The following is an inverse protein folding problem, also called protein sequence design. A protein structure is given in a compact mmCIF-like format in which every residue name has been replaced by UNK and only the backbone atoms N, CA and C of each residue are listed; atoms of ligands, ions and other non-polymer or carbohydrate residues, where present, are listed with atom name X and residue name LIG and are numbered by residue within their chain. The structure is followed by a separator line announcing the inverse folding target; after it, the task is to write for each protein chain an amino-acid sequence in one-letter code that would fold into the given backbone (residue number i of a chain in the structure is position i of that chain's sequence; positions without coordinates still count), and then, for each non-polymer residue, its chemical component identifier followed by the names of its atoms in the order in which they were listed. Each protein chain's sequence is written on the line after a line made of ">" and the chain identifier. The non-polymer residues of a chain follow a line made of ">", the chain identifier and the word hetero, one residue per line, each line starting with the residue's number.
data_IF_267351543695
#
_entry.id   IF_267351543695
#
_cell.length_a   1.000
_cell.length_b   1.000
_cell.length_c   1.000
_cell.angle_alpha   90.00
_cell.angle_beta   90.00
_cell.angle_gamma   90.00
#
_symmetry.space_group_name_H-M   'P 1'
#
loop_
_entity.id
_entity.type
_entity.pdbx_description
1 polymer ?
#
# COMPACT_ATOMS: atom_id res chain seq x y z
N UNK A 1 -12.34 3.36 -29.97
CA UNK A 1 -11.85 2.78 -28.31
C UNK A 1 -11.74 1.59 -28.62
N UNK A 2 -10.17 1.58 -28.74
CA UNK A 2 -9.37 -0.04 -28.93
C UNK A 2 -8.59 -0.31 -27.31
N UNK A 3 -9.82 -1.39 -26.69
CA UNK A 3 -9.25 -2.28 -25.54
C UNK A 3 -8.02 -2.81 -26.00
N UNK A 4 -6.90 -1.97 -25.20
CA UNK A 4 -5.38 -2.69 -25.30
C UNK A 4 -5.82 -4.29 -24.80
N UNK A 5 -6.01 -5.09 -25.39
CA UNK A 5 -5.80 -6.88 -24.67
C UNK A 5 -4.16 -6.68 -24.46
N UNK A 6 -4.29 -6.92 -23.12
CA UNK A 6 -2.30 -7.01 -22.87
C UNK A 6 -2.19 -8.52 -22.96
N UNK A 7 -1.63 -8.98 -23.71
CA UNK A 7 -1.52 -10.76 -23.37
C UNK A 7 -0.38 -10.83 -22.61
N UNK A 8 -0.90 -11.66 -21.26
CA UNK A 8 -0.21 -11.60 -20.25
C UNK A 8 0.48 -13.08 -20.02
N UNK A 9 1.46 -13.29 -20.51
CA UNK A 9 2.37 -14.46 -20.39
C UNK A 9 2.24 -15.39 -18.92
N UNK A 10 2.30 -16.79 -18.98
CA UNK A 10 2.38 -17.74 -18.15
C UNK A 10 2.82 -17.67 -16.63
N UNK A 11 3.47 -16.21 -16.27
CA UNK A 11 4.18 -15.86 -15.37
C UNK A 11 2.58 -15.27 -13.85
N UNK A 12 1.83 -15.08 -14.48
CA UNK A 12 0.54 -14.36 -13.92
C UNK A 12 -0.36 -15.94 -13.73
N UNK A 13 -0.62 -17.14 -13.92
CA UNK A 13 -0.94 -18.22 -13.39
C UNK A 13 -1.10 -18.43 -12.24
N UNK A 14 0.66 -18.49 -11.72
CA UNK A 14 0.32 -18.72 -10.31
C UNK A 14 0.43 -17.62 -9.18
N UNK A 15 0.05 -16.34 -9.73
CA UNK A 15 -0.21 -15.36 -8.86
C UNK A 15 -1.58 -15.37 -8.63
N UNK A 16 -2.93 -15.69 -9.63
CA UNK A 16 -4.12 -15.41 -9.68
C UNK A 16 -4.51 -17.01 -8.85
N UNK A 17 -3.54 -18.36 -9.13
CA UNK A 17 -3.55 -18.70 -8.16
C UNK A 17 -3.51 -18.96 -6.17
N UNK A 18 -2.44 -17.94 -6.03
CA UNK A 18 -2.79 -17.60 -4.86
C UNK A 18 -3.38 -17.21 -4.51
N UNK A 19 -4.05 -16.33 -5.34
CA UNK A 19 -5.02 -14.81 -5.05
C UNK A 19 -6.60 -15.64 -4.68
N UNK A 20 -6.99 -17.10 -5.06
CA UNK A 20 -7.78 -17.78 -5.27
C UNK A 20 -8.18 -18.65 -4.38
N UNK A 21 -7.18 -19.27 -3.46
CA UNK A 21 -6.88 -20.63 -3.08
C UNK A 21 -6.86 -20.29 -1.32
N UNK A 22 -7.00 -19.34 -0.26
CA UNK A 22 -6.79 -19.09 0.80
C UNK A 22 -7.42 -18.15 1.35
N UNK A 23 -8.04 -17.99 2.06
CA UNK A 23 -8.82 -16.59 3.10
C UNK A 23 -7.36 -16.10 3.73
N UNK A 24 -7.58 -14.79 3.44
CA UNK A 24 -6.15 -14.16 4.11
C UNK A 24 -6.41 -13.99 5.38
N UNK A 25 -5.16 -14.29 6.47
CA UNK A 25 -5.88 -14.16 7.87
C UNK A 25 -4.12 -13.14 8.42
N UNK A 26 -4.78 -12.32 9.54
CA UNK A 26 -3.77 -11.51 10.03
C UNK A 26 -2.30 -12.14 10.16
N UNK A 27 -1.97 -13.20 10.92
CA UNK A 27 -1.00 -13.72 10.83
C UNK A 27 -0.33 -13.93 9.90
N UNK A 28 -0.91 -14.46 8.69
CA UNK A 28 -0.09 -14.60 7.62
C UNK A 28 0.27 -13.63 7.07
N UNK A 29 -0.47 -12.30 6.38
CA UNK A 29 -0.35 -11.44 5.77
C UNK A 29 0.80 -11.01 5.44
N UNK A 30 1.69 -10.72 5.98
CA UNK A 30 3.18 -10.48 6.01
C UNK A 30 3.96 -10.89 4.42
N UNK A 31 3.87 -12.76 5.03
CA UNK A 31 4.26 -13.59 4.42
C UNK A 31 3.64 -13.70 2.91
N UNK A 32 2.10 -13.50 2.91
CA UNK A 32 1.42 -13.44 1.74
C UNK A 32 2.03 -12.08 0.68
N UNK A 33 1.89 -11.20 1.41
CA UNK A 33 2.40 -9.85 0.99
C UNK A 33 3.84 -9.82 0.46
N UNK A 34 4.75 -10.59 0.82
CA UNK A 34 6.52 -10.88 0.21
C UNK A 34 6.67 -11.67 -0.46
N UNK A 35 5.45 -12.67 -0.73
CA UNK A 35 5.48 -13.65 -1.80
C UNK A 35 4.67 -13.43 -2.98
N UNK A 36 3.98 -12.11 -2.92
CA UNK A 36 3.36 -11.79 -4.13
C UNK A 36 4.28 -10.86 -4.60
N UNK A 37 5.13 -10.09 -3.53
CA UNK A 37 6.12 -8.86 -3.92
C UNK A 37 7.47 -9.26 -3.19
N UNK A 38 8.29 -10.21 -3.92
CA UNK A 38 9.76 -10.56 -3.27
C UNK A 38 10.56 -9.08 -2.93
N UNK A 39 10.17 -8.22 -3.82
CA UNK A 39 11.06 -6.90 -4.09
C UNK A 39 10.64 -5.99 -3.00
N UNK A 40 9.99 -6.28 -1.85
CA UNK A 40 9.39 -5.16 -0.95
C UNK A 40 10.66 -5.85 0.65
N UNK A 41 11.67 -6.61 -0.15
CA UNK A 41 12.48 -7.36 1.34
C UNK A 41 13.55 -6.49 0.92
N UNK A 42 13.91 -6.11 -0.32
CA UNK A 42 14.88 -5.19 -0.74
C UNK A 42 14.62 -3.65 -0.19
N UNK A 43 13.32 -3.14 -0.84
CA UNK A 43 12.87 -1.71 -0.66
C UNK A 43 13.03 -1.31 0.74
N UNK A 44 12.49 -2.22 1.97
CA UNK A 44 12.27 -2.14 2.85
C UNK A 44 13.71 -2.09 3.62
N UNK A 45 15.05 -2.87 3.46
CA UNK A 45 16.35 -3.25 3.67
C UNK A 45 17.10 -1.48 3.22
N UNK A 46 16.96 -1.08 2.10
CA UNK A 46 17.16 0.00 1.16
C UNK A 46 16.33 1.31 2.06
N UNK A 47 15.60 1.21 2.70
CA UNK A 47 14.20 2.50 3.48
C UNK A 47 14.81 2.72 4.91
N UNK A 48 15.51 1.43 5.23
CA UNK A 48 15.61 1.40 6.79
C UNK A 48 17.15 2.15 6.92
N UNK A 49 17.75 1.68 5.31
CA UNK A 49 19.55 2.13 5.34
C UNK A 49 19.75 3.59 6.30
N UNK A 50 19.02 4.57 5.48
CA UNK A 50 18.93 5.94 5.63
C UNK A 50 19.66 6.12 7.06
N UNK A 51 18.68 5.62 8.40
CA UNK A 51 18.48 5.29 9.96
C UNK A 51 20.17 4.47 10.69
N UNK A 52 19.62 3.10 10.02
CA UNK A 52 20.27 2.06 10.49
C UNK A 52 21.71 1.62 10.09
N UNK A 53 22.11 2.30 9.03
CA UNK A 53 23.42 1.95 8.02
C UNK A 53 23.61 0.78 7.93
N UNK A 54 24.82 -0.01 8.28
CA UNK A 54 24.86 -1.31 8.62
C UNK A 54 24.19 -2.04 9.32
N UNK A 55 23.17 -2.06 10.33
CA UNK A 55 22.32 -2.57 10.76
C UNK A 55 21.21 -3.08 9.68
N UNK A 56 21.12 -2.55 8.26
CA UNK A 56 19.64 -2.32 7.70
C UNK A 56 18.68 -3.63 7.60
N UNK A 57 19.41 -4.93 8.19
CA UNK A 57 18.66 -6.17 7.51
C UNK A 57 18.19 -6.66 9.29
N UNK A 58 19.06 -6.37 9.86
CA UNK A 58 18.42 -6.60 11.58
C UNK A 58 17.52 -5.25 11.54
N UNK A 59 17.43 -4.47 11.57
CA UNK A 59 16.12 -3.22 11.37
C UNK A 59 15.01 -3.44 10.47
N UNK A 60 15.20 -3.98 9.57
CA UNK A 60 13.78 -4.63 8.80
C UNK A 60 13.77 -5.99 9.45
N UNK A 61 14.35 -6.77 9.78
CA UNK A 61 13.89 -8.08 10.59
C UNK A 61 13.00 -8.02 12.10
N UNK A 62 13.64 -6.55 13.23
CA UNK A 62 13.12 -6.40 14.09
C UNK A 62 11.46 -6.07 13.64
N UNK A 63 11.49 -4.57 12.36
CA UNK A 63 10.09 -3.91 12.00
C UNK A 63 9.19 -5.29 11.78
N UNK A 64 9.37 -6.24 10.83
CA UNK A 64 8.66 -7.27 10.56
C UNK A 64 8.18 -8.34 11.89
N UNK A 65 9.17 -8.59 12.66
CA UNK A 65 8.75 -9.14 13.76
C UNK A 65 7.90 -8.49 15.08
N UNK A 66 7.95 -7.14 14.90
CA UNK A 66 7.00 -6.68 15.41
C UNK A 66 5.22 -6.33 14.66
N UNK A 67 5.47 -6.95 13.45
CA UNK A 67 4.02 -7.80 13.61
C UNK A 67 3.17 -6.59 12.41
N UNK A 68 2.09 -7.13 11.77
CA UNK A 68 1.95 -6.38 10.51
C UNK A 68 1.59 -5.20 10.68
N UNK A 69 1.05 -4.18 11.48
CA UNK A 69 0.73 -2.95 11.95
C UNK A 69 2.19 -2.11 11.56
N UNK A 70 3.18 -2.53 12.25
CA UNK A 70 4.68 -2.00 11.90
C UNK A 70 5.32 -2.16 10.56
N UNK A 71 4.82 -3.58 10.05
CA UNK A 71 5.43 -3.52 8.41
C UNK A 71 5.13 -2.56 7.57
N UNK A 72 3.46 -2.71 7.67
CA UNK A 72 2.80 -2.17 6.62
C UNK A 72 3.15 -0.74 6.48
N UNK A 73 3.17 -0.20 7.84
CA UNK A 73 2.93 1.19 8.16
C UNK A 73 4.76 1.45 7.43
N UNK A 74 5.38 0.48 7.45
CA UNK A 74 6.92 1.23 7.22
C UNK A 74 7.44 0.93 6.14
N UNK A 75 7.17 -0.46 5.47
CA UNK A 75 6.99 -0.82 3.96
C UNK A 75 6.33 -0.29 3.16
N UNK A 76 4.87 -1.85 3.51
CA UNK A 76 3.80 -1.67 2.53
C UNK A 76 3.44 0.13 1.69
N UNK A 77 3.08 0.76 2.90
CA UNK A 77 2.09 1.90 2.59
C UNK A 77 3.30 2.89 1.45
N UNK A 78 4.59 2.85 2.22
CA UNK A 78 5.17 3.51 1.33
C UNK A 78 5.83 3.32 -0.05
N UNK A 79 5.76 1.75 0.00
CA UNK A 79 5.71 1.48 -1.25
C UNK A 79 4.80 1.53 -2.38
N UNK A 80 3.45 1.69 -1.55
CA UNK A 80 2.29 1.79 -2.62
C UNK A 80 2.15 3.47 -3.18
N UNK A 81 2.42 4.22 -2.22
CA UNK A 81 3.09 5.75 -2.78
C UNK A 81 3.63 6.14 -3.46
N UNK A 82 4.92 5.18 -3.41
CA UNK A 82 5.61 5.42 -4.57
C UNK A 82 5.48 5.12 -5.69
N UNK A 83 4.92 3.48 -5.96
CA UNK A 83 4.41 2.96 -7.13
C UNK A 83 3.23 3.93 -7.79
N UNK A 84 2.73 4.57 -7.15
CA UNK A 84 1.25 5.54 -7.41
C UNK A 84 2.20 6.87 -7.71
N UNK A 85 2.76 7.15 -7.28
CA UNK A 85 4.32 8.25 -7.78
C UNK A 85 4.78 8.49 -8.88
N UNK A 86 5.15 6.90 -9.39
CA UNK A 86 5.86 6.79 -10.81
C UNK A 86 5.19 7.29 -11.92
N UNK A 87 6.45 7.98 -13.06
CA UNK A 87 5.64 8.86 -13.86
C UNK A 87 4.68 7.63 -15.02
N UNK A 88 5.54 6.57 -14.51
CA UNK A 88 5.15 4.99 -15.43
C UNK A 88 4.46 4.53 -14.53
N UNK A 89 3.20 4.60 -15.06
CA UNK A 89 2.31 3.13 -13.66
C UNK A 89 3.17 1.82 -14.04
N UNK A 90 3.83 1.61 -12.97
CA UNK A 90 4.87 0.15 -12.73
C UNK A 90 3.40 -1.02 -13.32
N UNK A 91 4.21 -2.20 -13.59
CA UNK A 91 3.13 -3.11 -14.16
C UNK A 91 2.85 -3.64 -12.72
N UNK A 92 3.70 -3.32 -11.42
CA UNK A 92 2.94 -4.00 -9.88
C UNK A 92 2.09 -3.33 -9.64
N UNK A 93 1.52 -2.59 -10.44
CA UNK A 93 0.22 -1.48 -9.26
C UNK A 93 -0.86 -2.39 -9.40
N UNK A 94 -1.33 -2.86 -10.72
CA UNK A 94 -2.40 -3.97 -10.97
C UNK A 94 -2.72 -4.42 -9.92
N UNK A 95 -1.08 -6.03 -9.26
CA UNK A 95 -1.26 -6.91 -8.95
C UNK A 95 -1.57 -6.15 -7.27
N UNK A 96 -0.71 -4.93 -7.12
CA UNK A 96 -1.34 -4.87 -5.62
C UNK A 96 -2.28 -4.54 -5.49
N UNK A 97 -3.12 -3.73 -6.39
CA UNK A 97 -4.59 -3.51 -6.17
C UNK A 97 -5.28 -4.58 -5.95
N UNK A 98 -5.01 -5.54 -6.62
CA UNK A 98 -5.65 -7.62 -6.35
C UNK A 98 -5.50 -7.85 -5.16
N UNK A 99 -4.29 -7.68 -4.50
CA UNK A 99 -3.84 -8.00 -3.06
C UNK A 99 -4.91 -7.49 -2.20
N UNK A 100 -5.17 -5.78 -2.38
CA UNK A 100 -5.79 -4.73 -1.47
C UNK A 100 -6.96 -5.13 -1.46
N UNK A 101 -7.47 -5.89 -2.73
CA UNK A 101 -8.99 -6.13 -2.82
C UNK A 101 -9.31 -7.61 -2.53
N UNK A 102 -8.36 -7.97 -2.13
CA UNK A 102 -8.27 -9.65 -1.62
C UNK A 102 -8.37 -9.21 0.48
N UNK A 103 -7.63 -8.54 0.56
CA UNK A 103 -7.77 -7.90 2.00
C UNK A 103 -8.99 -6.95 2.13
N UNK A 104 -9.59 -6.87 1.63
CA UNK A 104 -10.87 -5.93 2.04
C UNK A 104 -12.08 -6.92 1.84
N UNK A 105 -11.48 -8.10 0.96
CA UNK A 105 -12.33 -9.32 1.17
C UNK A 105 -12.45 -10.29 2.24
N UNK A 106 -11.41 -10.09 3.04
CA UNK A 106 -11.23 -11.04 4.33
C UNK A 106 -12.28 -11.13 5.36
N UNK A 107 -12.67 -12.20 5.47
CA UNK A 107 -13.54 -12.35 6.72
C UNK A 107 -12.43 -12.09 8.44
N UNK A 108 -11.12 -12.12 8.13
CA UNK A 108 -10.31 -11.31 8.84
C UNK A 108 -10.67 -9.92 9.54
N UNK A 109 -11.49 -9.53 10.58
CA UNK A 109 -11.45 -7.83 10.94
C UNK A 109 -10.06 -6.95 11.52
N UNK A 110 -9.57 -8.32 11.82
CA UNK A 110 -8.16 -7.62 11.97
C UNK A 110 -7.52 -6.85 10.56
N UNK A 111 -7.49 -7.78 9.62
CA UNK A 111 -6.74 -7.43 8.24
C UNK A 111 -7.55 -6.50 7.44
N UNK A 112 -9.17 -6.56 7.10
CA UNK A 112 -9.46 -5.08 7.38
C UNK A 112 -9.21 -4.18 8.04
N UNK A 113 -9.32 -3.83 9.31
CA UNK A 113 -8.47 -2.77 9.98
C UNK A 113 -7.63 -2.27 9.71
N UNK A 114 -6.28 -3.36 9.70
CA UNK A 114 -5.06 -3.09 8.90
C UNK A 114 -5.22 -2.69 7.16
N UNK A 115 -6.07 -3.12 6.35
CA UNK A 115 -6.21 -2.41 5.43
C UNK A 115 -6.30 -0.97 5.56
N UNK A 116 -7.49 -0.93 6.36
CA UNK A 116 -8.25 0.85 6.82
C UNK A 116 -7.25 2.21 6.97
N UNK A 117 -6.39 1.55 7.93
CA UNK A 117 -5.48 2.54 9.06
C UNK A 117 -4.48 3.04 8.26
N UNK A 118 -3.71 1.74 7.66
CA UNK A 118 -2.19 1.80 7.22
C UNK A 118 -2.32 1.50 5.66
N UNK A 119 -3.07 1.74 5.09
CA UNK A 119 -2.89 1.94 3.52
C UNK A 119 -3.94 3.01 3.16
N UNK A 120 -5.23 2.38 3.45
CA UNK A 120 -6.36 3.55 3.04
C UNK A 120 -6.48 4.84 3.03
N UNK A 121 -6.11 5.62 5.07
CA UNK A 121 -5.71 6.22 5.20
C UNK A 121 -4.71 7.14 4.80
N UNK A 122 -3.47 6.51 4.67
CA UNK A 122 -2.40 7.04 3.67
C UNK A 122 -2.47 7.66 2.51
N UNK A 123 -2.92 6.73 1.64
CA UNK A 123 -3.70 6.90 0.28
C UNK A 123 -4.38 8.22 0.23
N UNK A 124 -5.55 8.33 0.76
CA UNK A 124 -5.97 9.46 1.32
C UNK A 124 -5.49 10.88 1.62
N UNK A 125 -4.19 10.72 2.09
CA UNK A 125 -3.53 11.80 2.91
C UNK A 125 -2.47 12.07 1.62
N UNK A 126 -2.67 11.69 0.57
CA UNK A 126 -1.50 11.71 -0.63
C UNK A 126 -2.04 13.02 -1.63
N UNK A 127 -1.19 13.81 -2.44
CA UNK A 127 -2.08 15.09 -3.42
C UNK A 127 -2.86 13.57 -4.12
N UNK A 128 -4.33 15.22 -4.33
CA UNK A 128 -5.72 14.49 -4.70
C UNK A 128 -5.64 13.54 -6.22
N UNK A 129 -4.65 13.89 -6.91
CA UNK A 129 -4.03 12.97 -8.73
C UNK A 129 -3.44 11.88 -7.80
N UNK A 130 -2.86 11.54 -7.45
CA UNK A 130 -2.65 10.17 -6.57
C UNK A 130 -3.76 9.50 -5.68
N UNK A 131 -4.33 10.37 -5.41
CA UNK A 131 -5.78 9.57 -4.46
C UNK A 131 -6.93 9.31 -5.66
N UNK A 132 -6.51 9.79 -6.66
CA UNK A 132 -7.72 9.25 -7.55
C UNK A 132 -7.66 8.20 -8.24
N UNK A 133 -5.91 8.46 -8.61
CA UNK A 133 -5.35 7.30 -9.12
C UNK A 133 -5.72 5.86 -8.84
N UNK A 134 -5.35 6.00 -7.77
CA UNK A 134 -5.85 4.61 -6.28
C UNK A 134 -7.28 4.37 -6.31
N UNK A 135 -7.92 5.24 -6.43
CA UNK A 135 -9.61 4.90 -6.75
C UNK A 135 -9.75 4.23 -7.93
N UNK A 136 -9.15 5.11 -8.94
CA UNK A 136 -9.25 3.96 -10.67
C UNK A 136 -8.60 2.58 -10.51
N UNK A 137 -8.01 2.02 -9.52
CA UNK A 137 -7.50 0.93 -9.61
C UNK A 137 -8.17 -0.29 -8.57
N UNK A 138 -8.72 0.29 -7.44
CA UNK A 138 -9.25 0.06 -6.20
C UNK A 138 -11.15 -1.25 -7.05
N UNK A 139 -10.80 -1.93 -6.49
CA UNK A 139 -12.07 -3.26 -6.61
C UNK A 139 -13.18 -2.53 -6.04
N UNK A 140 -14.08 -3.50 -6.08
CA UNK A 140 -15.50 -2.84 -5.21
C UNK A 140 -15.60 -3.24 -3.74
N UNK A 141 -14.52 -3.52 -3.07
CA UNK A 141 -14.78 -4.12 -1.61
C UNK A 141 -14.06 -2.68 -1.44
N UNK A 142 -12.51 -2.78 -1.57
CA UNK A 142 -11.99 -1.69 -1.27
C UNK A 142 -12.31 -0.07 -1.28
N UNK A 143 -13.10 0.22 -2.49
CA UNK A 143 -14.00 0.89 -2.36
C UNK A 143 -15.43 1.50 -1.62
N UNK A 144 -15.33 0.18 -1.36
CA UNK A 144 -16.82 0.18 -0.14
C UNK A 144 -16.10 0.56 1.64
N UNK A 145 -14.78 0.10 1.50
CA UNK A 145 -14.10 0.33 2.85
C UNK A 145 -13.39 1.41 2.60
N UNK A 146 -12.96 2.10 1.75
CA UNK A 146 -12.41 3.85 1.13
C UNK A 146 -13.86 4.52 2.04
N UNK A 147 -15.10 4.16 1.22
CA UNK A 147 -15.93 4.78 1.35
C UNK A 147 -16.37 5.26 3.29
N UNK A 148 -16.04 3.86 3.98
CA UNK A 148 -16.22 4.16 5.07
C UNK A 148 -15.64 4.81 5.79
N UNK A 149 -14.35 5.20 5.44
CA UNK A 149 -13.58 6.49 6.31
C UNK A 149 -14.21 7.98 6.10
N UNK A 150 -15.33 8.16 5.56
CA UNK A 150 -15.80 9.72 5.24
C UNK A 150 -16.53 10.23 6.50
N UNK A 151 -16.58 9.20 7.36
CA UNK A 151 -17.61 9.69 8.48
C UNK A 151 -16.51 10.25 9.44
N UNK A 152 -15.31 10.02 9.34
CA UNK A 152 -14.45 9.93 10.21
C UNK A 152 -13.51 11.31 9.95
N UNK A 153 -12.61 10.94 8.82
CA UNK A 153 -11.96 11.79 7.76
C UNK A 153 -12.07 12.79 6.91
N UNK A 154 -13.90 13.12 6.93
CA UNK A 154 -14.29 13.56 5.95
C UNK A 154 -14.22 13.37 4.66
N UNK A 155 -14.42 13.38 3.36
CA UNK A 155 -14.72 13.12 2.01
C UNK A 155 -13.54 13.93 1.50
N UNK A 156 -12.70 13.44 1.06
CA UNK A 156 -11.48 14.15 0.09
C UNK A 156 -12.34 14.70 -1.03
N UNK A 157 -11.47 15.75 -0.63
CA UNK A 157 -11.56 16.79 -2.10
C UNK A 157 -10.43 17.69 -2.37
N UNK A 158 -10.08 18.23 -3.37
CA UNK A 158 -9.16 18.90 -3.57
C UNK A 158 -8.51 20.21 -2.48
N UNK A 159 -9.21 20.74 -2.05
CA UNK A 159 -8.75 21.65 -1.15
C UNK A 159 -8.40 20.89 0.18
N UNK A 160 -9.05 19.86 0.32
CA UNK A 160 -8.50 18.90 1.72
C UNK A 160 -7.69 18.31 1.60
N UNK A 161 -6.84 17.90 0.65
CA UNK A 161 -5.86 16.85 0.40
C UNK A 161 -4.56 17.85 0.31
N UNK A 162 -4.67 18.90 -0.45
CA UNK A 162 -3.58 19.62 -0.78
C UNK A 162 -3.15 20.39 0.13
N UNK A 163 -4.21 20.80 1.24
CA UNK A 163 -3.96 21.48 2.65
C UNK A 163 -3.01 20.49 3.87
N UNK A 164 -3.24 19.44 3.71
CA UNK A 164 -2.28 18.47 4.43
C UNK A 164 -0.99 18.17 3.89
N UNK A 165 -0.38 18.28 2.45
CA UNK A 165 0.05 17.88 1.70
C UNK A 165 1.19 19.30 1.91
N UNK A 166 0.72 20.17 2.07
CA UNK A 166 1.82 21.61 2.32
C UNK A 166 2.12 21.70 3.71
N UNK A 167 1.69 21.09 4.98
CA UNK A 167 1.86 21.32 6.08
C UNK A 167 2.98 20.04 6.36
N UNK A 168 2.87 18.72 6.01
CA UNK A 168 3.90 17.73 5.99
C UNK A 168 5.17 18.52 5.45
N UNK A 169 5.44 19.07 4.41
CA UNK A 169 6.70 19.89 3.90
C UNK A 169 7.42 21.18 4.31
N UNK A 170 6.78 21.54 5.08
CA UNK A 170 7.00 22.89 6.62
C UNK A 170 7.86 22.30 7.00
N UNK A 171 6.95 21.42 7.60
CA UNK A 171 7.72 20.14 8.96
C UNK A 171 9.23 19.87 8.73
N UNK A 172 9.62 19.44 7.73
CA UNK A 172 10.35 18.84 7.23
C UNK A 172 11.39 20.29 6.89
N UNK A 173 11.62 21.33 6.99
CA UNK A 173 12.11 22.78 6.61
C UNK A 173 12.88 23.04 7.38
N UNK A 174 11.99 22.96 8.85
CA UNK A 174 12.60 23.97 9.84
C UNK A 174 13.20 23.50 11.32
N UNK A 175 13.83 21.99 11.28
CA UNK A 175 14.87 21.13 11.72
C UNK A 175 16.09 21.03 11.55
N UNK A 176 16.33 21.59 10.47
CA UNK A 176 18.01 21.70 10.56
C UNK A 176 18.33 23.69 11.00
N UNK A 177 18.49 24.08 12.09
CA UNK A 177 19.54 24.52 12.74
C UNK A 177 20.45 24.29 13.84
#
# INVERSE_FOLDING_TARGET
>A
MRIISFVISNKYETFEGILRGNKMDFKSVILEFESCFPQIREYGENRVAWYAGKGKKKEYEKIKAAGPYAYFYDFVNHYTVDLLSEKQLSPCLPRLFLFIEKMAESDDCSVTDLLKVELLEHIRDQSYSIYQLALSLMGPKTRELEKSLDDYMGKPTPENISFKSDKKHHKRRTGRL
#
